data_IF_255288378094
#
_entry.id   IF_255288378094
#
_cell.length_a   1.000
_cell.length_b   1.000
_cell.length_c   1.000
_cell.angle_alpha   90.00
_cell.angle_beta   90.00
_cell.angle_gamma   90.00
#
_symmetry.space_group_name_H-M   'P 1'
#
loop_
_entity.id
_entity.type
_entity.pdbx_description
1 polymer ?
#
# COMPACT_ATOMS: atom_id res chain seq x y z
N UNK A 1 34.69 30.18 -38.20
CA UNK A 1 33.68 30.07 -37.25
C UNK A 1 34.07 30.42 -35.63
N UNK A 2 34.10 31.63 -34.90
CA UNK A 2 34.18 32.44 -33.80
C UNK A 2 33.69 31.12 -32.76
N UNK A 3 34.75 30.47 -31.75
CA UNK A 3 34.23 29.83 -30.80
C UNK A 3 33.19 30.05 -29.66
N UNK A 4 34.02 31.19 -29.45
CA UNK A 4 32.79 32.50 -28.56
C UNK A 4 31.35 32.54 -29.05
N UNK A 5 31.61 33.21 -29.94
CA UNK A 5 30.39 33.36 -30.64
C UNK A 5 29.39 32.21 -30.89
N UNK A 6 29.82 30.90 -31.29
CA UNK A 6 29.26 29.35 -30.80
C UNK A 6 28.22 29.51 -29.70
N UNK A 7 29.32 29.32 -28.40
CA UNK A 7 28.59 29.38 -27.08
C UNK A 7 27.87 30.35 -26.43
N UNK A 8 27.90 31.33 -27.18
CA UNK A 8 26.79 32.41 -26.75
C UNK A 8 25.46 31.94 -27.19
N UNK A 9 25.61 31.95 -28.68
CA UNK A 9 24.25 30.95 -29.31
C UNK A 9 23.53 30.37 -28.68
N UNK A 10 24.34 28.98 -28.34
CA UNK A 10 23.83 27.75 -27.50
C UNK A 10 23.00 28.40 -26.11
N UNK A 11 23.85 29.37 -25.28
CA UNK A 11 23.19 29.29 -24.05
C UNK A 11 22.44 30.54 -24.02
N UNK A 12 22.40 31.13 -25.11
CA UNK A 12 21.06 31.57 -25.59
C UNK A 12 19.20 30.43 -26.04
N UNK A 13 20.01 30.27 -26.52
CA UNK A 13 19.18 28.81 -26.88
C UNK A 13 18.01 28.09 -26.07
N UNK A 14 19.53 27.84 -25.10
CA UNK A 14 19.00 26.65 -23.67
C UNK A 14 18.34 27.74 -22.79
N UNK A 15 18.70 29.28 -22.63
CA UNK A 15 17.60 30.03 -21.67
C UNK A 15 16.29 30.27 -22.62
N UNK A 16 16.40 29.89 -23.68
CA UNK A 16 14.83 30.26 -24.66
C UNK A 16 13.87 28.85 -23.92
N UNK A 17 14.61 27.70 -23.52
CA UNK A 17 14.24 26.60 -23.41
C UNK A 17 13.58 26.80 -22.36
N UNK A 18 12.45 26.76 -21.86
CA UNK A 18 11.70 27.08 -20.82
C UNK A 18 10.99 25.50 -20.20
N UNK A 19 10.98 24.82 -19.43
CA UNK A 19 10.39 23.75 -19.55
C UNK A 19 8.70 24.01 -19.27
N UNK A 20 7.73 22.94 -20.06
CA UNK A 20 6.13 23.60 -19.66
C UNK A 20 5.67 23.01 -18.58
N UNK A 21 5.00 24.19 -18.19
CA UNK A 21 4.18 23.90 -17.19
C UNK A 21 3.05 22.76 -17.39
N UNK A 22 4.21 21.37 -16.88
CA UNK A 22 3.47 20.26 -16.87
C UNK A 22 2.30 20.58 -15.69
N UNK A 23 1.01 20.34 -16.09
CA UNK A 23 0.04 20.06 -15.27
C UNK A 23 0.34 19.10 -13.80
N UNK A 24 0.49 19.84 -12.80
CA UNK A 24 1.01 19.51 -11.12
C UNK A 24 -0.64 18.58 -11.08
N UNK A 25 -1.32 18.10 -11.39
CA UNK A 25 -2.38 17.31 -11.07
C UNK A 25 -2.01 15.53 -11.09
N UNK A 26 -1.29 15.38 -10.45
CA UNK A 26 -1.77 14.16 -10.25
C UNK A 26 -2.47 13.91 -8.91
N UNK A 27 -3.72 13.65 -9.38
CA UNK A 27 -5.11 13.61 -7.84
C UNK A 27 -4.75 12.29 -8.00
N UNK A 28 -3.69 11.84 -6.93
CA UNK A 28 -3.11 10.74 -6.73
C UNK A 28 -4.57 9.58 -6.05
N UNK A 29 -5.24 9.19 -6.35
CA UNK A 29 -6.69 8.28 -6.24
C UNK A 29 -6.14 7.26 -5.59
N UNK A 30 -5.57 7.44 -4.12
CA UNK A 30 -5.23 6.25 -3.08
C UNK A 30 -6.06 5.24 -2.93
N UNK A 31 -5.67 4.30 -3.59
CA UNK A 31 -6.61 2.92 -3.35
C UNK A 31 -6.93 2.70 -1.37
N UNK A 32 -8.11 2.84 -0.66
CA UNK A 32 -7.87 2.27 0.60
C UNK A 32 -8.56 1.31 0.85
N UNK A 33 -8.86 0.13 1.08
CA UNK A 33 -9.69 -0.90 1.71
C UNK A 33 -10.74 -0.39 2.42
N UNK A 34 -11.58 -0.38 2.01
CA UNK A 34 -13.25 -0.16 3.02
C UNK A 34 -13.07 -1.16 4.13
N UNK A 35 -12.26 -2.29 4.53
CA UNK A 35 -12.88 -2.83 5.63
C UNK A 35 -11.69 -2.75 6.87
N UNK A 36 -10.91 -1.48 6.24
CA UNK A 36 -9.63 -1.85 6.99
C UNK A 36 -10.64 -0.49 8.14
N UNK A 37 -11.35 0.01 8.02
CA UNK A 37 -12.12 0.97 9.06
C UNK A 37 -12.85 -0.41 10.42
N UNK A 38 -13.65 -1.32 9.47
CA UNK A 38 -14.40 -2.54 10.52
C UNK A 38 -13.36 -3.52 10.99
N UNK A 39 -12.40 -3.90 10.09
CA UNK A 39 -11.16 -4.91 10.85
C UNK A 39 -11.21 -5.01 12.04
N UNK A 40 -10.59 -6.17 12.86
CA UNK A 40 -9.97 -6.31 14.50
C UNK A 40 -8.45 -6.77 14.01
N UNK A 41 -8.45 -7.84 12.84
CA UNK A 41 -6.59 -8.37 12.65
C UNK A 41 -6.77 -7.06 11.14
N UNK A 42 -5.18 -7.20 11.05
CA UNK A 42 -4.53 -6.64 10.27
C UNK A 42 -3.18 -7.60 9.63
N UNK A 43 -3.38 -7.74 8.47
CA UNK A 43 -1.76 -8.09 8.06
C UNK A 43 -0.53 -6.86 7.99
N UNK A 44 -0.02 -6.89 8.15
CA UNK A 44 1.79 -5.28 8.06
C UNK A 44 2.42 -6.05 6.94
N UNK A 45 2.79 -5.41 5.86
CA UNK A 45 3.80 -5.26 4.98
C UNK A 45 4.91 -5.31 5.33
N UNK A 46 5.46 -6.26 4.99
CA UNK A 46 7.37 -6.20 5.48
C UNK A 46 8.13 -5.22 4.23
N UNK A 47 8.78 -4.14 4.45
CA UNK A 47 9.31 -3.25 3.50
C UNK A 47 10.94 -3.12 3.69
N UNK A 48 11.23 -4.21 4.39
CA UNK A 48 12.32 -4.83 4.34
C UNK A 48 13.24 -5.90 2.86
N UNK A 49 14.55 -5.47 3.07
CA UNK A 49 15.13 -6.74 2.10
C UNK A 49 14.59 -8.11 2.46
N UNK A 50 13.96 -8.71 1.77
CA UNK A 50 13.54 -10.28 2.08
C UNK A 50 14.70 -10.80 1.91
N UNK A 51 14.38 -12.42 2.58
CA UNK A 51 15.18 -13.30 1.82
C UNK A 51 14.14 -13.98 1.05
N UNK A 52 14.90 -15.04 -0.09
CA UNK A 52 14.41 -16.01 -0.53
C UNK A 52 13.13 -16.78 -0.05
N UNK A 53 11.83 -16.90 -0.42
CA UNK A 53 10.68 -17.55 0.27
C UNK A 53 10.18 -16.85 1.32
N UNK A 54 10.25 -15.64 1.45
CA UNK A 54 9.82 -14.61 2.35
C UNK A 54 8.23 -14.32 2.50
N UNK A 55 7.12 -14.69 2.90
CA UNK A 55 5.94 -13.41 2.56
C UNK A 55 6.39 -12.36 2.91
N UNK A 56 5.25 -11.64 1.75
CA UNK A 56 5.38 -10.46 1.69
C UNK A 56 5.10 -9.52 3.59
N UNK A 57 3.91 -10.09 3.39
CA UNK A 57 3.27 -9.85 4.87
C UNK A 57 3.32 -10.54 6.05
N UNK A 58 3.68 -9.99 7.12
CA UNK A 58 3.37 -10.71 8.60
C UNK A 58 2.12 -10.90 8.84
N UNK A 59 1.73 -11.44 9.78
CA UNK A 59 0.88 -12.39 10.45
C UNK A 59 -0.86 -11.39 10.27
N UNK A 60 -1.58 -11.97 11.46
CA UNK A 60 -2.95 -11.24 11.75
C UNK A 60 -2.92 -10.29 12.89
N UNK A 61 -2.34 -9.29 13.12
CA UNK A 61 -2.17 -8.79 14.43
C UNK A 61 -3.22 -7.43 14.85
N UNK A 62 -3.57 -7.94 15.89
CA UNK A 62 -4.37 -7.59 16.61
C UNK A 62 -4.52 -5.55 16.43
N UNK A 63 -5.02 -4.91 16.07
CA UNK A 63 -5.44 -3.96 15.71
C UNK A 63 -6.14 -3.32 17.48
N UNK A 64 -5.59 -2.62 17.94
CA UNK A 64 -5.38 -1.73 19.35
C UNK A 64 -6.58 -0.46 19.06
N UNK A 65 -5.87 0.86 18.20
CA UNK A 65 -6.41 1.68 17.69
C UNK A 65 -6.77 2.45 16.17
N UNK A 66 -7.68 3.10 16.11
CA UNK A 66 -7.61 3.32 14.54
C UNK A 66 -7.99 4.55 14.28
N UNK A 67 -7.10 4.48 13.32
CA UNK A 67 -6.99 6.37 12.88
C UNK A 67 -7.24 6.45 11.19
N UNK A 68 -7.10 8.14 10.55
CA UNK A 68 -7.62 7.82 9.25
C UNK A 68 -6.24 7.22 9.02
N UNK A 69 -5.22 8.27 9.09
CA UNK A 69 -3.57 7.68 8.14
C UNK A 69 -2.82 6.69 8.93
N UNK A 70 -2.92 6.14 9.74
CA UNK A 70 -2.47 5.23 10.79
C UNK A 70 -3.14 4.40 12.02
N UNK A 71 -2.44 3.16 12.12
CA UNK A 71 -2.76 2.07 12.64
C UNK A 71 -2.04 1.97 14.22
N UNK A 72 -3.25 1.91 15.67
CA UNK A 72 -2.04 0.89 16.85
C UNK A 72 -2.35 0.24 16.68
N UNK A 73 -0.61 -0.73 16.71
CA UNK A 73 -1.06 -2.82 16.37
C UNK A 73 -0.76 -3.10 17.59
N UNK A 74 -0.83 -4.25 18.33
CA UNK A 74 -0.21 -4.72 19.26
C UNK A 74 0.84 -5.98 18.43
N UNK A 75 2.07 -5.92 18.79
CA UNK A 75 3.15 -6.65 18.30
C UNK A 75 4.28 -6.91 19.21
N UNK A 76 3.58 -8.49 19.65
CA UNK A 76 4.59 -8.79 20.49
C UNK A 76 4.61 -7.80 22.05
N UNK A 77 3.00 -7.44 22.04
CA UNK A 77 2.84 -6.71 23.67
C UNK A 77 3.18 -5.49 23.41
N UNK A 78 3.74 -4.40 22.34
CA UNK A 78 4.17 -3.45 21.79
C UNK A 78 3.21 -3.09 21.58
N UNK A 79 2.64 -1.79 21.77
CA UNK A 79 1.97 -0.84 20.78
C UNK A 79 2.64 0.10 19.77
N UNK A 80 2.21 -0.92 18.45
CA UNK A 80 3.46 0.32 17.17
C UNK A 80 2.79 0.34 16.21
N UNK A 81 2.86 2.02 15.97
CA UNK A 81 2.36 2.98 15.19
C UNK A 81 2.29 2.23 13.14
N UNK A 82 1.29 2.32 12.71
CA UNK A 82 2.03 1.89 10.70
C UNK A 82 0.65 2.66 10.25
N UNK A 83 1.03 2.87 9.24
CA UNK A 83 0.75 3.73 8.16
C UNK A 83 -0.41 2.98 7.58
N UNK A 84 -1.72 3.19 6.90
CA UNK A 84 -2.58 2.52 6.01
C UNK A 84 -2.12 2.00 4.99
N UNK A 85 -1.37 2.06 4.20
CA UNK A 85 -0.42 1.94 3.17
C UNK A 85 -0.03 0.85 3.00
N UNK A 86 0.41 -0.47 4.49
CA UNK A 86 1.08 -1.24 4.91
C UNK A 86 0.36 -2.17 5.61
N UNK A 87 -1.07 -1.65 5.70
CA UNK A 87 -2.16 -2.86 6.06
C UNK A 87 -2.83 -3.45 4.96
N UNK A 88 -3.39 -4.53 5.23
CA UNK A 88 -4.06 -5.04 4.65
C UNK A 88 -5.37 -6.23 5.88
N UNK A 89 -6.29 -5.80 5.33
CA UNK A 89 -7.65 -6.20 6.36
C UNK A 89 -7.34 -8.22 6.20
N UNK A 90 -7.29 -8.56 7.69
CA UNK A 90 -7.11 -9.95 8.06
C UNK A 90 -8.93 -10.55 8.29
N UNK A 91 -9.44 -11.45 7.73
CA UNK A 91 -10.39 -12.13 7.50
C UNK A 91 -9.92 -13.31 8.36
N UNK A 92 -10.64 -13.58 9.39
CA UNK A 92 -10.52 -14.57 10.81
C UNK A 92 -12.03 -15.41 10.55
N UNK A 93 -12.03 -16.49 10.39
CA UNK A 93 -13.66 -17.38 10.68
C UNK A 93 -13.48 -17.34 11.94
N UNK A 94 -14.67 -17.05 12.15
CA UNK A 94 -15.01 -17.43 13.45
C UNK A 94 -15.20 -18.76 13.81
N UNK A 95 -14.50 -19.34 14.60
CA UNK A 95 -14.59 -20.82 15.12
C UNK A 95 -15.58 -20.46 16.23
N UNK A 96 -16.47 -21.05 16.03
CA UNK A 96 -17.14 -20.81 16.87
C UNK A 96 -17.38 -21.70 18.17
N UNK A 97 -16.01 -21.46 19.36
CA UNK A 97 -16.18 -22.04 19.99
C UNK A 97 -16.38 -21.27 21.48
N UNK A 98 -17.62 -21.22 22.18
CA UNK A 98 -18.03 -21.23 22.97
C UNK A 98 -16.67 -22.23 24.19
N UNK A 99 -15.96 -20.76 24.61
CA UNK A 99 -15.49 -21.20 26.14
C UNK A 99 -13.60 -21.57 25.75
N UNK A 100 -13.14 -20.79 27.17
CA UNK A 100 -12.13 -20.98 27.73
C UNK A 100 -11.00 -19.90 27.62
N UNK A 101 -11.25 -18.86 28.54
CA UNK A 101 -9.45 -17.88 28.60
C UNK A 101 -8.51 -19.01 29.14
N UNK A 102 -7.64 -18.76 28.26
CA UNK A 102 -6.37 -19.13 28.85
C UNK A 102 -5.40 -18.52 28.35
N UNK A 103 -3.98 -18.03 28.44
CA UNK A 103 -2.66 -17.86 28.49
C UNK A 103 -2.06 -19.10 27.58
N UNK A 104 -1.47 -18.37 27.41
CA UNK A 104 0.27 -19.35 26.30
C UNK A 104 -0.44 -19.67 24.86
N UNK A 105 0.44 -19.10 24.38
CA UNK A 105 0.81 -18.93 22.65
C UNK A 105 0.29 -19.87 21.41
N UNK A 106 -1.35 -19.55 21.21
CA UNK A 106 -2.21 -20.35 20.37
C UNK A 106 -1.11 -20.51 19.17
N UNK A 107 -0.81 -21.21 18.63
CA UNK A 107 -0.35 -21.15 17.05
C UNK A 107 -1.09 -21.40 16.07
N UNK A 108 -1.85 -20.15 15.82
CA UNK A 108 -2.80 -20.06 14.71
C UNK A 108 -2.44 -20.45 13.14
N UNK A 109 -2.98 -21.66 12.91
CA UNK A 109 -2.86 -22.48 11.44
C UNK A 109 -3.63 -21.34 10.65
N UNK A 110 -3.11 -20.29 9.52
CA UNK A 110 -3.62 -19.43 8.78
C UNK A 110 -3.88 -20.18 7.74
N UNK A 111 -5.17 -21.16 6.89
CA UNK A 111 -5.19 -21.69 5.58
C UNK A 111 -5.05 -20.24 5.05
N UNK A 112 -3.80 -21.18 4.04
CA UNK A 112 -3.62 -19.77 2.98
C UNK A 112 -4.45 -20.81 2.34
N UNK A 113 -5.66 -19.70 1.90
CA UNK A 113 -6.16 -19.63 0.48
C UNK A 113 -5.50 -19.91 -0.58
N UNK A 114 -5.38 -20.55 -1.27
CA UNK A 114 -4.43 -21.55 -2.74
C UNK A 114 -5.70 -20.83 -3.58
N UNK A 115 -6.29 -19.46 -3.71
CA UNK A 115 -7.14 -19.07 -4.68
C UNK A 115 -6.70 -17.28 -4.65
N UNK A 116 -5.83 -17.01 -5.21
CA UNK A 116 -5.63 -15.52 -6.22
C UNK A 116 -6.30 -15.93 -7.60
N UNK A 117 -7.29 -15.17 -7.73
CA UNK A 117 -8.15 -15.76 -9.22
C UNK A 117 -6.68 -14.49 -9.87
N UNK A 118 -6.41 -16.00 -10.73
CA UNK A 118 -5.49 -15.11 -11.71
C UNK A 118 -6.69 -14.61 -12.76
N UNK A 119 -6.37 -13.46 -13.27
CA UNK A 119 -7.40 -12.30 -14.25
C UNK A 119 -8.32 -12.29 -14.08
N UNK A 120 -8.64 -10.38 -14.01
CA UNK A 120 -10.03 -10.03 -14.62
C UNK A 120 -9.12 -8.57 -14.81
N UNK A 121 -8.13 -8.64 -15.99
CA UNK A 121 -8.26 -7.43 -16.75
C UNK A 121 -9.58 -7.50 -17.77
N UNK A 122 -10.21 -6.35 -17.50
CA UNK A 122 -11.04 -5.69 -18.42
C UNK A 122 -12.12 -5.29 -17.16
N UNK A 123 -12.25 -3.52 -17.57
CA UNK A 123 -13.22 -2.78 -17.69
C UNK A 123 -12.79 -1.29 -18.51
N UNK A 124 -12.71 -1.29 -19.71
CA UNK A 124 -13.68 -0.72 -20.25
C UNK A 124 -13.35 0.80 -20.03
N UNK A 125 -12.62 1.69 -20.81
CA UNK A 125 -12.80 3.39 -21.02
C UNK A 125 -14.45 3.26 -20.81
N UNK A 126 -15.00 4.39 -20.59
CA UNK A 126 -15.78 5.17 -21.59
C UNK A 126 -15.37 6.12 -22.13
N UNK A 127 -15.58 6.22 -23.79
CA UNK A 127 -14.91 7.40 -24.75
C UNK A 127 -16.15 8.81 -24.20
N UNK A 128 -14.81 9.73 -23.93
CA UNK A 128 -15.32 11.14 -23.88
C UNK A 128 -15.06 11.44 -24.91
N UNK A 129 -16.37 12.05 -25.82
CA UNK A 129 -16.37 12.78 -27.22
C UNK A 129 -15.97 14.09 -27.65
N UNK A 130 -14.98 13.98 -28.70
CA UNK A 130 -14.64 15.48 -29.80
C UNK A 130 -16.14 16.36 -29.57
N UNK A 131 -15.45 17.51 -29.40
CA UNK A 131 -16.05 18.81 -29.85
C UNK A 131 -14.96 19.80 -30.02
#
# INVERSE_FOLDING_TARGET
MDPQNFVAKLQQHMAELKPLNSPSNRKQNIFVHKDLKSCSHVFIRIDRVKKALEPPYEGPYAVQKKYDKYFTILIKDKAVNISVDRLKPAYLLAVDNQNEQTSVGKKMRLQIGKNFPHCLMNNLLPAVAER
#
